data_IF_800177174290
#
_entry.id   IF_800177174290
#
_cell.length_a   1.000
_cell.length_b   1.000
_cell.length_c   1.000
_cell.angle_alpha   90.00
_cell.angle_beta   90.00
_cell.angle_gamma   90.00
#
_symmetry.space_group_name_H-M   'P 1'
#
loop_
_entity.id
_entity.type
_entity.pdbx_description
1 polymer ?
#
# COMPACT_ATOMS: atom_id res chain seq x y z
N UNK A 1 -8.02 25.68 -17.28
CA UNK A 1 -6.42 25.23 -17.35
C UNK A 1 -6.41 25.31 -15.45
N UNK A 2 -6.94 24.37 -14.91
CA UNK A 2 -6.72 24.03 -13.28
C UNK A 2 -7.17 23.15 -13.20
N UNK A 3 -6.71 22.06 -12.13
CA UNK A 3 -7.07 20.58 -11.79
C UNK A 3 -6.86 20.24 -10.50
N UNK A 4 -7.44 19.32 -9.71
CA UNK A 4 -7.33 19.23 -8.35
C UNK A 4 -6.08 17.61 -8.07
N UNK A 5 -5.11 18.00 -7.72
CA UNK A 5 -4.77 16.29 -6.98
C UNK A 5 -4.92 15.87 -5.65
N UNK A 6 -6.01 15.03 -5.81
CA UNK A 6 -6.60 14.40 -4.91
C UNK A 6 -5.90 13.53 -4.02
N UNK A 7 -6.07 13.38 -3.01
CA UNK A 7 -5.50 12.89 -1.77
C UNK A 7 -4.03 11.82 -1.81
N UNK A 8 -2.78 12.72 -2.73
CA UNK A 8 -1.65 11.99 -2.39
C UNK A 8 -0.80 11.42 -1.10
N UNK A 9 -0.36 10.40 -0.76
CA UNK A 9 0.39 9.92 0.35
C UNK A 9 1.39 11.15 0.63
N UNK A 10 1.50 11.34 1.49
CA UNK A 10 2.91 12.05 1.97
C UNK A 10 4.06 12.19 1.55
N UNK A 11 4.38 11.96 0.74
CA UNK A 11 5.81 11.50 0.20
C UNK A 11 6.94 11.97 -0.24
N UNK A 12 8.02 12.28 -0.01
CA UNK A 12 8.91 13.56 -0.74
C UNK A 12 9.86 12.44 -1.47
N UNK A 13 9.34 10.77 -1.71
CA UNK A 13 10.38 10.03 -2.47
C UNK A 13 8.94 9.76 -3.43
N UNK A 14 8.12 9.54 -3.18
CA UNK A 14 7.19 8.70 -3.84
C UNK A 14 6.03 9.40 -4.99
N UNK A 15 5.77 10.87 -4.10
CA UNK A 15 5.19 12.06 -4.71
C UNK A 15 5.37 13.31 -5.56
N UNK A 16 6.50 14.08 -4.78
CA UNK A 16 7.06 15.05 -4.84
C UNK A 16 7.69 14.89 -6.32
N UNK A 17 8.50 14.01 -6.81
CA UNK A 17 8.39 14.04 -8.31
C UNK A 17 7.65 13.85 -8.93
N UNK A 18 6.37 13.49 -8.69
CA UNK A 18 5.14 13.73 -9.47
C UNK A 18 4.49 14.88 -9.47
N UNK A 19 4.74 15.60 -8.83
CA UNK A 19 4.03 16.69 -9.03
C UNK A 19 4.89 17.54 -9.06
N UNK A 20 6.09 17.49 -9.18
CA UNK A 20 7.11 18.46 -9.71
C UNK A 20 6.90 18.24 -11.66
N UNK A 21 6.78 17.20 -12.10
CA UNK A 21 6.63 17.19 -13.60
C UNK A 21 4.76 17.47 -13.68
N UNK A 22 3.64 17.41 -13.11
CA UNK A 22 2.79 18.17 -12.63
C UNK A 22 2.60 19.49 -12.50
N UNK A 23 3.64 19.60 -11.66
CA UNK A 23 3.51 21.59 -12.29
C UNK A 23 4.47 22.39 -13.41
N UNK A 24 4.83 21.29 -14.45
CA UNK A 24 5.82 21.68 -15.40
C UNK A 24 4.71 21.52 -16.37
N UNK A 25 3.68 21.60 -15.76
CA UNK A 25 2.37 21.38 -17.46
C UNK A 25 2.19 23.09 -17.01
N UNK A 26 2.32 23.63 -16.08
CA UNK A 26 2.06 25.45 -16.46
C UNK A 26 0.41 25.63 -16.16
N UNK A 27 -0.33 24.52 -15.99
CA UNK A 27 -1.91 24.45 -15.63
C UNK A 27 -1.53 25.15 -13.81
N UNK A 28 -2.49 25.62 -13.56
CA UNK A 28 -2.94 25.17 -11.78
C UNK A 28 -3.23 24.27 -11.26
N UNK A 29 -2.56 24.23 -10.06
CA UNK A 29 -3.35 22.49 -9.22
C UNK A 29 -3.56 23.13 -7.79
N UNK A 30 -4.75 22.47 -7.24
CA UNK A 30 -4.81 22.53 -5.90
C UNK A 30 -4.40 20.95 -5.44
N UNK A 31 -3.17 21.05 -4.72
CA UNK A 31 -3.31 19.60 -4.12
C UNK A 31 -4.10 19.89 -2.78
N UNK A 32 -5.31 18.59 -2.76
CA UNK A 32 -6.11 18.29 -1.68
C UNK A 32 -5.49 17.43 -0.57
N UNK A 33 -5.21 17.48 0.47
CA UNK A 33 -4.78 16.69 1.79
C UNK A 33 -5.43 16.33 2.72
N UNK A 34 -5.49 15.32 2.96
CA UNK A 34 -6.30 14.63 3.87
C UNK A 34 -5.71 15.03 4.81
N UNK A 35 -6.27 15.37 6.23
CA UNK A 35 -6.38 15.60 7.86
C UNK A 35 -6.90 14.06 8.96
N UNK A 36 -6.54 14.39 9.86
CA UNK A 36 -4.76 14.40 10.22
C UNK A 36 -3.38 13.66 9.75
N UNK A 37 -3.79 13.03 8.71
CA UNK A 37 -3.45 12.01 8.05
C UNK A 37 -3.14 11.26 6.54
N UNK A 38 -2.87 11.43 5.76
CA UNK A 38 -2.82 10.45 5.08
C UNK A 38 -3.40 9.16 4.46
N UNK A 39 -3.59 8.49 3.56
CA UNK A 39 -4.70 7.04 3.46
C UNK A 39 -3.55 5.75 4.36
N UNK A 40 -1.97 6.15 4.71
CA UNK A 40 -1.09 5.19 4.77
C UNK A 40 -1.20 5.90 6.24
N UNK A 41 -1.77 6.54 6.66
CA UNK A 41 -1.01 7.20 8.16
C UNK A 41 -0.07 8.16 8.14
N UNK A 42 0.34 8.40 7.69
CA UNK A 42 1.40 9.87 7.71
C UNK A 42 1.08 11.20 8.09
N UNK A 43 1.21 11.91 9.42
CA UNK A 43 0.42 12.55 9.77
C UNK A 43 0.66 13.84 9.08
N UNK A 44 -0.36 15.12 8.70
CA UNK A 44 0.02 16.26 8.55
C UNK A 44 0.30 17.25 9.75
N UNK A 45 -0.27 16.83 10.91
CA UNK A 45 -0.50 17.73 12.08
C UNK A 45 -0.74 16.77 13.34
N UNK A 46 -0.78 17.54 14.25
CA UNK A 46 -0.74 17.18 15.79
C UNK A 46 -2.13 16.84 15.95
N UNK A 47 -2.38 15.81 16.31
CA UNK A 47 -3.81 14.78 16.90
C UNK A 47 -4.73 15.68 17.70
N UNK A 48 -3.90 16.59 19.28
CA UNK A 48 -4.21 16.77 20.58
C UNK A 48 -4.63 18.48 20.13
N UNK A 49 -3.84 18.98 18.87
CA UNK A 49 -4.06 20.26 18.69
C UNK A 49 -4.97 20.44 17.48
N UNK A 50 -5.60 19.43 16.57
CA UNK A 50 -6.32 19.69 15.72
C UNK A 50 -8.07 19.61 16.94
N UNK A 51 -8.14 18.94 17.55
CA UNK A 51 -9.19 18.96 18.79
C UNK A 51 -9.05 20.42 18.96
N UNK A 52 -8.07 20.50 19.83
CA UNK A 52 -7.95 21.83 20.55
C UNK A 52 -8.71 22.96 19.76
N UNK A 53 -8.02 23.17 18.48
CA UNK A 53 -8.63 23.53 17.38
C UNK A 53 -10.00 23.70 17.02
N UNK A 54 -10.67 22.73 17.61
CA UNK A 54 -11.94 22.41 17.31
C UNK A 54 -12.75 21.83 15.77
N UNK A 55 -11.20 21.24 14.98
CA UNK A 55 -11.26 21.55 13.71
C UNK A 55 -12.35 19.61 13.52
N UNK A 56 -13.16 19.81 12.61
CA UNK A 56 -14.27 18.64 12.55
C UNK A 56 -13.75 18.15 11.03
N UNK A 57 -12.63 16.55 11.30
CA UNK A 57 -11.90 16.33 9.76
C UNK A 57 -13.15 16.18 8.97
N UNK A 58 -14.42 16.07 9.30
CA UNK A 58 -15.18 15.16 8.38
C UNK A 58 -16.49 16.20 7.29
N UNK A 59 -15.83 17.40 7.78
CA UNK A 59 -16.43 18.63 7.52
C UNK A 59 -15.70 19.90 7.05
N UNK A 60 -14.91 19.95 7.74
CA UNK A 60 -14.27 21.47 7.26
C UNK A 60 -13.03 21.41 6.28
N UNK A 61 -12.45 21.96 5.40
CA UNK A 61 -11.77 22.30 4.63
C UNK A 61 -10.73 23.97 4.94
N UNK A 62 -9.79 23.28 5.33
CA UNK A 62 -9.00 24.28 5.22
C UNK A 62 -7.96 24.52 4.06
N UNK A 63 -8.03 26.35 3.77
CA UNK A 63 -6.60 26.96 3.26
C UNK A 63 -5.24 26.49 3.99
N UNK A 64 -4.30 26.66 3.18
CA UNK A 64 -2.77 26.74 3.99
C UNK A 64 -3.13 27.89 4.54
N UNK A 65 -3.80 29.15 4.54
CA UNK A 65 -3.74 29.99 4.80
C UNK A 65 -3.87 29.95 6.64
N UNK A 66 -5.85 29.37 6.73
CA UNK A 66 -5.83 28.98 7.89
C UNK A 66 -5.19 27.73 8.37
N UNK A 67 -4.42 27.08 7.94
CA UNK A 67 -3.91 26.13 8.52
C UNK A 67 -2.91 26.88 9.09
N UNK A 68 -2.33 27.56 8.43
CA UNK A 68 -0.87 28.21 9.06
C UNK A 68 -1.14 29.33 10.17
N UNK A 69 -2.72 29.78 10.39
CA UNK A 69 -2.84 30.48 11.03
C UNK A 69 -3.48 30.04 12.66
N UNK A 70 -3.88 28.58 12.15
CA UNK A 70 -4.22 27.67 13.67
C UNK A 70 -2.68 27.26 14.14
N UNK A 71 -2.26 26.74 13.14
CA UNK A 71 -0.74 24.97 13.65
C UNK A 71 0.36 26.16 13.50
N UNK A 72 0.51 27.20 12.63
CA UNK A 72 2.31 27.50 12.32
C UNK A 72 3.03 26.86 11.36
N UNK A 73 3.84 26.62 11.65
CA UNK A 73 5.18 26.05 11.14
C UNK A 73 6.17 24.82 12.06
N UNK A 74 5.09 24.79 13.01
CA UNK A 74 5.39 23.46 14.57
C UNK A 74 5.85 22.63 13.65
N UNK A 75 4.66 22.07 13.32
CA UNK A 75 4.74 20.72 12.83
C UNK A 75 5.63 20.15 11.54
N UNK A 76 6.09 19.08 12.44
CA UNK A 76 7.14 18.24 11.37
C UNK A 76 7.23 16.68 10.90
N UNK A 77 6.68 16.46 10.14
CA UNK A 77 6.75 14.68 10.00
C UNK A 77 7.72 14.17 10.75
N UNK A 78 7.07 13.14 11.86
CA UNK A 78 8.23 12.18 12.91
C UNK A 78 8.95 12.01 12.39
N UNK A 79 9.50 11.34 11.18
CA UNK A 79 10.56 10.58 10.66
C UNK A 79 11.18 10.79 9.48
N UNK A 80 10.64 12.30 9.32
CA UNK A 80 11.44 13.05 7.87
C UNK A 80 11.83 14.35 8.66
N UNK A 81 11.42 14.86 9.60
CA UNK A 81 11.59 16.29 9.68
C UNK A 81 10.96 17.17 9.07
N UNK A 82 10.25 17.12 7.89
CA UNK A 82 10.19 17.36 6.63
C UNK A 82 8.43 18.22 7.05
N UNK A 83 7.89 19.40 6.55
CA UNK A 83 6.62 19.98 6.27
C UNK A 83 6.04 19.72 5.16
N UNK A 84 5.43 19.27 4.95
CA UNK A 84 5.08 18.39 3.55
C UNK A 84 3.62 19.57 2.81
N UNK A 85 3.62 20.38 3.53
CA UNK A 85 2.61 21.76 2.73
C UNK A 85 4.14 22.59 2.25
N UNK A 86 4.92 22.86 3.15
CA UNK A 86 5.92 23.49 2.44
C UNK A 86 6.59 22.95 1.32
N UNK A 87 7.25 21.50 1.40
CA UNK A 87 7.88 20.97 0.58
C UNK A 87 6.98 21.13 -0.55
N UNK A 88 5.81 20.73 -0.48
CA UNK A 88 5.37 20.60 -1.76
C UNK A 88 4.82 22.13 -2.72
N UNK A 89 4.54 23.37 -1.64
CA UNK A 89 4.82 24.41 -2.50
C UNK A 89 5.75 24.77 -2.83
N UNK A 90 7.22 24.46 -2.56
CA UNK A 90 8.83 24.52 -3.02
C UNK A 90 8.37 24.24 -4.35
N UNK A 91 7.79 23.12 -4.84
CA UNK A 91 7.89 22.33 -5.92
C UNK A 91 7.06 23.22 -7.22
N UNK A 92 6.15 24.01 -7.11
CA UNK A 92 5.34 25.12 -8.06
C UNK A 92 6.34 25.68 -9.08
N UNK A 93 6.01 25.65 -9.84
CA UNK A 93 6.38 26.32 -11.04
C UNK A 93 5.71 28.23 -11.73
N UNK A 94 6.27 29.15 -11.25
CA UNK A 94 5.54 30.44 -11.78
C UNK A 94 3.89 29.87 -10.63
N UNK A 95 4.16 29.77 -8.85
CA UNK A 95 3.42 29.48 -8.06
C UNK A 95 2.14 28.81 -8.50
N UNK A 96 2.27 27.65 -9.47
CA UNK A 96 1.16 27.63 -9.63
C UNK A 96 0.51 26.18 -9.24
N UNK A 97 0.69 26.39 -7.86
CA UNK A 97 0.49 25.04 -6.66
C UNK A 97 -0.36 26.27 -5.54
N UNK A 98 -1.26 25.41 -4.51
CA UNK A 98 -2.22 25.52 -3.62
C UNK A 98 -2.63 24.65 -3.14
N UNK A 99 -2.19 24.50 -1.95
CA UNK A 99 -2.28 23.51 -0.67
C UNK A 99 -3.65 23.51 -0.20
N UNK A 100 -4.50 22.35 0.02
CA UNK A 100 -5.58 22.99 0.76
C UNK A 100 -5.73 21.43 1.49
N UNK A 101 -6.51 21.49 3.08
CA UNK A 101 -6.92 20.13 3.56
C UNK A 101 -8.23 20.07 3.85
N UNK A 102 -8.69 18.81 3.08
CA UNK A 102 -9.94 18.04 3.22
C UNK A 102 -10.26 16.61 3.36
N UNK A 103 -10.73 15.71 3.94
CA UNK A 103 -11.18 14.54 3.93
C UNK A 103 -12.58 14.40 3.37
N UNK A 104 -13.30 15.07 2.51
CA UNK A 104 -14.59 15.16 1.46
C UNK A 104 -14.33 15.08 0.40
N UNK A 105 -13.67 13.65 -0.78
CA UNK A 105 -13.43 13.93 -1.87
C UNK A 105 -14.14 15.06 -2.55
N UNK A 106 -15.66 14.98 -2.37
CA UNK A 106 -16.23 16.04 -3.24
C UNK A 106 -16.07 17.41 -3.06
N UNK A 107 -15.47 17.55 -2.08
CA UNK A 107 -15.05 19.10 -1.83
C UNK A 107 -13.89 19.46 -2.99
N UNK A 108 -13.12 18.78 -3.81
CA UNK A 108 -12.76 18.85 -5.10
C UNK A 108 -13.19 19.57 -5.84
N UNK A 109 -14.23 18.97 -5.90
CA UNK A 109 -15.26 19.33 -7.34
C UNK A 109 -15.80 20.91 -7.24
N UNK A 110 -15.38 21.87 -6.10
CA UNK A 110 -15.43 23.17 -5.93
C UNK A 110 -14.45 24.38 -6.24
N UNK A 111 -12.92 23.13 -6.20
CA UNK A 111 -12.15 23.75 -6.95
C UNK A 111 -11.89 23.99 -8.74
N UNK A 112 -11.74 22.13 -9.23
CA UNK A 112 -11.99 21.96 -10.29
C UNK A 112 -12.79 20.47 -10.92
N UNK A 113 -13.82 20.50 -11.68
CA UNK A 113 -14.01 19.47 -12.44
C UNK A 113 -13.40 18.59 -12.82
N UNK A 114 -11.84 18.91 -13.06
CA UNK A 114 -10.83 17.66 -13.61
C UNK A 114 -9.83 17.54 -12.22
N UNK A 115 -10.31 16.17 -11.98
CA UNK A 115 -9.37 15.89 -10.77
C UNK A 115 -8.55 14.37 -11.28
N UNK A 116 -7.28 14.62 -10.98
CA UNK A 116 -5.74 13.54 -10.48
C UNK A 116 -6.22 13.06 -9.69
N UNK A 117 -6.82 11.54 -9.10
CA UNK A 117 -7.01 10.39 -8.07
C UNK A 117 -5.66 10.14 -7.90
N UNK A 118 -4.66 10.90 -6.65
CA UNK A 118 -3.15 10.40 -6.11
C UNK A 118 -3.61 9.27 -4.89
N UNK A 119 -4.55 8.89 -4.90
CA UNK A 119 -4.68 8.18 -3.49
C UNK A 119 -4.12 6.41 -4.06
N UNK A 120 -3.57 5.39 -3.53
CA UNK A 120 -3.27 4.45 -3.93
C UNK A 120 -4.95 3.29 -3.62
N UNK A 121 -5.45 3.43 -2.67
CA UNK A 121 -5.93 1.74 -2.24
C UNK A 121 -7.49 2.11 -2.47
N UNK A 122 -7.90 3.61 -2.37
CA UNK A 122 -9.39 3.64 -2.57
C UNK A 122 -9.33 4.28 -3.83
N UNK A 123 -8.21 4.20 -4.72
CA UNK A 123 -8.77 5.24 -6.15
C UNK A 123 -9.74 4.92 -6.95
N UNK A 124 -10.16 3.64 -7.04
CA UNK A 124 -11.61 3.46 -7.90
C UNK A 124 -12.59 3.75 -7.50
N UNK A 125 -12.62 3.48 -6.47
CA UNK A 125 -13.80 4.11 -5.42
C UNK A 125 -14.03 5.65 -5.35
N UNK A 126 -12.95 6.42 -4.99
CA UNK A 126 -12.91 7.84 -5.34
C UNK A 126 -12.95 8.49 -6.66
N UNK A 127 -12.25 7.62 -7.62
CA UNK A 127 -12.62 7.78 -9.22
C UNK A 127 -14.27 8.23 -9.71
N UNK A 128 -15.24 6.77 -8.96
CA UNK A 128 -16.53 6.68 -9.42
C UNK A 128 -17.19 7.73 -8.94
N UNK A 129 -17.01 8.10 -7.45
CA UNK A 129 -17.60 9.21 -6.47
C UNK A 129 -17.56 10.60 -7.41
N UNK A 130 -16.36 10.70 -7.71
CA UNK A 130 -16.31 12.45 -8.31
C UNK A 130 -17.15 12.32 -9.33
N UNK A 131 -16.70 11.18 -10.29
CA UNK A 131 -17.90 11.18 -11.75
C UNK A 131 -19.50 11.40 -11.91
N UNK A 132 -19.84 10.29 -10.37
CA UNK A 132 -20.48 10.31 -10.16
C UNK A 132 -21.71 11.71 -9.70
N UNK A 133 -20.83 12.56 -8.94
CA UNK A 133 -21.14 14.08 -8.56
C UNK A 133 -20.88 14.98 -9.35
N UNK A 134 -20.63 15.04 -10.58
CA UNK A 134 -20.53 15.88 -11.51
C UNK A 134 -18.90 16.75 -12.39
N UNK A 135 -17.71 15.60 -11.93
CA UNK A 135 -16.73 15.48 -12.21
C UNK A 135 -16.77 15.85 -13.83
N UNK A 136 -15.17 16.09 -14.40
CA UNK A 136 -15.70 16.14 -15.76
C UNK A 136 -14.26 15.14 -16.13
N UNK A 137 -13.27 15.84 -15.75
CA UNK A 137 -12.29 14.58 -15.67
C UNK A 137 -11.44 13.88 -15.36
N UNK A 138 -11.80 12.81 -14.93
CA UNK A 138 -11.13 11.95 -13.17
C UNK A 138 -10.20 11.11 -14.04
N UNK A 139 -9.32 11.08 -13.35
CA UNK A 139 -8.14 10.11 -13.71
C UNK A 139 -7.22 10.22 -12.88
N UNK A 140 -6.90 9.03 -12.42
CA UNK A 140 -5.61 7.94 -11.44
C UNK A 140 -4.80 8.34 -11.99
N UNK A 141 -3.57 8.41 -10.88
CA UNK A 141 -2.08 8.01 -11.00
C UNK A 141 -1.64 6.94 -12.02
N UNK A 142 -2.66 6.01 -11.43
CA UNK A 142 -2.77 4.65 -11.79
C UNK A 142 -3.01 4.09 -13.71
N UNK A 143 -3.25 5.88 -14.29
CA UNK A 143 -3.97 5.52 -15.87
C UNK A 143 -2.74 6.61 -16.39
N UNK A 144 -2.19 7.41 -15.85
CA UNK A 144 -0.75 8.05 -15.87
C UNK A 144 0.56 7.20 -16.34
N UNK A 145 1.33 7.33 -17.86
CA UNK A 145 2.34 6.72 -17.96
C UNK A 145 2.27 4.89 -18.12
N UNK A 146 0.95 4.92 -18.63
CA UNK A 146 0.27 3.48 -18.84
C UNK A 146 1.04 2.64 -20.35
N UNK A 147 1.63 3.57 -21.20
CA UNK A 147 2.08 3.27 -22.40
C UNK A 147 3.55 3.70 -22.73
N UNK A 148 4.44 3.26 -23.23
CA UNK A 148 6.07 3.51 -23.64
C UNK A 148 6.00 4.60 -23.94
N UNK A 149 6.39 5.93 -23.18
CA UNK A 149 6.53 7.37 -22.99
C UNK A 149 7.65 7.69 -24.00
N UNK A 150 8.53 8.82 -24.22
CA UNK A 150 9.68 9.08 -25.37
C UNK A 150 10.53 8.82 -24.19
N UNK A 151 10.88 8.39 -22.93
CA UNK A 151 11.71 8.07 -21.94
C UNK A 151 12.03 6.25 -21.66
N UNK A 152 10.92 5.67 -22.43
CA UNK A 152 11.04 3.70 -22.64
C UNK A 152 10.00 3.68 -21.17
N UNK A 153 9.96 4.19 -20.44
CA UNK A 153 9.47 3.89 -18.89
C UNK A 153 8.05 3.90 -19.05
N UNK A 154 7.33 3.11 -18.51
CA UNK A 154 5.93 2.88 -18.37
C UNK A 154 5.54 1.54 -17.15
N UNK A 155 4.17 1.88 -17.36
CA UNK A 155 3.68 0.65 -16.28
C UNK A 155 2.22 1.10 -17.03
N UNK A 156 1.55 -0.74 -17.54
CA UNK A 156 0.48 -0.91 -17.96
C UNK A 156 -0.44 -0.82 -17.03
N UNK A 157 -0.32 -1.50 -15.66
CA UNK A 157 -1.31 -2.02 -14.57
C UNK A 157 -1.14 -0.96 -13.50
N UNK A 158 0.13 0.01 -13.40
CA UNK A 158 -0.05 0.41 -12.27
C UNK A 158 0.07 1.96 -12.60
N UNK A 159 0.42 2.43 -13.38
CA UNK A 159 1.24 4.08 -13.99
C UNK A 159 2.13 4.36 -13.52
N UNK A 160 1.90 5.76 -12.11
CA UNK A 160 2.77 5.75 -11.60
C UNK A 160 3.37 5.73 -10.11
N UNK A 161 1.74 4.61 -9.51
CA UNK A 161 1.77 4.26 -8.59
C UNK A 161 2.80 3.47 -8.11
N UNK A 162 3.24 3.47 -6.73
CA UNK A 162 3.92 2.29 -6.48
C UNK A 162 5.81 2.85 -6.84
N UNK A 163 5.59 4.02 -7.95
CA UNK A 163 6.87 4.46 -7.93
C UNK A 163 7.70 5.17 -6.99
N UNK A 164 9.05 5.53 -7.23
CA UNK A 164 9.72 5.97 -6.02
C UNK A 164 11.31 6.81 -6.69
N UNK A 165 11.55 7.69 -6.46
CA UNK A 165 12.84 8.24 -6.33
C UNK A 165 13.66 7.48 -7.03
N UNK A 166 14.29 7.79 -7.99
CA UNK A 166 15.89 7.31 -8.54
C UNK A 166 16.86 8.71 -9.00
N UNK A 167 17.40 8.74 -8.16
CA UNK A 167 18.24 9.80 -8.62
C UNK A 167 17.40 11.15 -8.61
N UNK A 168 18.20 12.44 -8.98
CA UNK A 168 17.44 13.70 -9.00
C UNK A 168 16.28 13.99 -9.70
N UNK A 169 16.17 13.31 -10.86
CA UNK A 169 15.36 13.93 -12.05
C UNK A 169 13.89 12.17 -12.73
N UNK A 170 14.51 11.49 -12.47
CA UNK A 170 13.98 10.22 -12.41
C UNK A 170 13.12 9.32 -11.60
N UNK A 171 11.99 9.05 -11.82
CA UNK A 171 11.35 7.78 -10.94
C UNK A 171 11.43 6.47 -11.72
N UNK A 172 11.98 5.55 -10.81
CA UNK A 172 11.80 4.39 -10.53
C UNK A 172 10.35 3.66 -10.58
N UNK A 173 9.67 3.36 -11.47
CA UNK A 173 8.37 2.85 -11.69
C UNK A 173 7.93 1.44 -10.94
N UNK A 174 7.17 1.18 -10.43
CA UNK A 174 6.83 -0.18 -9.74
C UNK A 174 7.20 -1.10 -11.12
N UNK A 175 7.27 -2.58 -10.31
CA UNK A 175 7.39 -3.34 -10.85
C UNK A 175 6.68 -4.07 -12.25
N UNK A 176 7.29 -4.05 -13.13
CA UNK A 176 5.91 -4.81 -14.35
C UNK A 176 7.18 -6.10 -14.89
N UNK A 177 6.20 -7.13 -15.79
CA UNK A 177 6.54 -8.37 -16.25
C UNK A 177 6.81 -8.82 -14.70
N UNK A 178 6.52 -8.95 -13.34
CA UNK A 178 7.20 -9.41 -12.31
C UNK A 178 6.40 -11.07 -12.19
N UNK A 179 5.71 -11.08 -12.76
CA UNK A 179 5.37 -12.55 -12.71
C UNK A 179 6.09 -13.72 -13.65
N UNK A 180 6.51 -13.13 -15.47
CA UNK A 180 6.99 -13.81 -16.03
C UNK A 180 8.60 -13.65 -15.68
N UNK A 181 9.10 -12.70 -14.40
CA UNK A 181 10.34 -12.60 -13.98
C UNK A 181 10.30 -13.82 -12.59
N UNK A 182 9.43 -13.96 -11.88
CA UNK A 182 9.11 -15.31 -11.54
C UNK A 182 9.54 -16.84 -11.63
N UNK A 183 8.94 -16.79 -12.92
CA UNK A 183 9.13 -18.12 -13.38
C UNK A 183 10.27 -18.48 -14.20
N UNK A 184 10.59 -17.44 -14.79
CA UNK A 184 12.11 -17.27 -15.01
C UNK A 184 12.85 -17.53 -14.41
N UNK A 185 13.37 -17.18 -13.11
CA UNK A 185 13.99 -17.56 -11.68
C UNK A 185 13.46 -19.03 -11.37
N UNK A 186 12.33 -19.32 -11.30
CA UNK A 186 11.71 -20.94 -11.14
C UNK A 186 12.36 -21.67 -11.85
N UNK A 187 12.11 -21.53 -13.11
CA UNK A 187 13.23 -22.39 -14.11
C UNK A 187 14.42 -22.46 -14.00
N UNK A 188 15.47 -21.19 -13.70
CA UNK A 188 16.41 -21.51 -13.43
C UNK A 188 17.28 -22.25 -12.52
N UNK A 189 16.41 -22.22 -11.07
CA UNK A 189 16.42 -22.62 -9.90
C UNK A 189 16.42 -24.14 -10.32
N UNK A 190 14.99 -24.62 -10.86
CA UNK A 190 15.19 -25.95 -10.96
C UNK A 190 15.95 -26.86 -12.44
N UNK A 191 16.48 -25.99 -13.25
CA UNK A 191 17.59 -26.68 -14.01
C UNK A 191 18.83 -26.72 -13.49
N UNK A 192 19.57 -26.07 -12.26
CA UNK A 192 20.49 -26.18 -11.30
C UNK A 192 20.43 -27.30 -10.89
N UNK A 193 19.37 -26.87 -9.78
CA UNK A 193 19.32 -27.73 -8.39
C UNK A 193 18.18 -29.11 -8.36
N UNK A 194 17.22 -29.18 -9.39
CA UNK A 194 15.99 -30.27 -9.50
C UNK A 194 15.04 -30.01 -8.69
N UNK A 195 14.88 -28.93 -8.09
CA UNK A 195 14.03 -28.84 -7.13
C UNK A 195 13.29 -27.45 -7.45
N UNK A 196 11.73 -27.58 -7.46
CA UNK A 196 10.88 -26.43 -7.62
C UNK A 196 10.80 -25.45 -6.18
N UNK A 197 10.89 -24.17 -6.46
CA UNK A 197 11.26 -23.26 -5.58
C UNK A 197 10.29 -22.44 -5.65
N UNK A 198 9.04 -21.80 -5.38
CA UNK A 198 8.14 -20.81 -5.41
C UNK A 198 8.95 -19.48 -5.23
N UNK A 199 8.51 -18.36 -6.13
CA UNK A 199 9.05 -17.09 -6.52
C UNK A 199 7.99 -15.90 -6.10
N UNK A 200 8.33 -15.29 -5.48
CA UNK A 200 7.71 -14.16 -5.30
C UNK A 200 8.82 -12.75 -5.55
N UNK A 201 8.23 -11.61 -6.67
CA UNK A 201 8.36 -10.39 -6.40
C UNK A 201 7.13 -9.60 -4.82
N UNK A 202 8.05 -9.00 -4.04
CA UNK A 202 7.52 -8.13 -3.07
C UNK A 202 7.93 -7.01 -3.59
N UNK A 203 6.90 -6.04 -2.93
CA UNK A 203 6.96 -4.46 -2.56
C UNK A 203 6.27 -4.31 -0.90
N UNK A 204 5.95 -3.24 -0.71
CA UNK A 204 5.98 -2.73 0.50
C UNK A 204 5.01 -3.62 1.42
N UNK A 205 5.11 -3.94 2.45
CA UNK A 205 3.86 -4.98 2.95
C UNK A 205 3.18 -4.56 3.99
N UNK A 206 2.28 -5.02 4.56
CA UNK A 206 0.72 -4.35 5.43
C UNK A 206 1.11 -4.72 6.67
N UNK A 207 1.99 -3.67 7.24
CA UNK A 207 2.15 -3.68 8.67
C UNK A 207 1.52 -2.46 8.54
N UNK A 208 1.29 -2.06 10.35
CA UNK A 208 1.27 -0.89 10.99
C UNK A 208 2.12 -0.83 12.04
N UNK A 209 3.52 0.38 12.13
CA UNK A 209 4.58 0.65 12.93
C UNK A 209 3.15 1.13 14.31
N UNK A 210 3.48 0.80 15.46
CA UNK A 210 3.01 0.64 16.07
C UNK A 210 3.20 2.18 16.97
N UNK A 211 4.34 2.73 16.13
CA UNK A 211 5.13 3.71 16.86
C UNK A 211 4.69 5.04 16.07
N UNK A 212 4.96 4.83 14.97
CA UNK A 212 4.19 5.58 13.75
C UNK A 212 3.20 5.81 13.44
N UNK A 213 2.29 5.19 13.99
CA UNK A 213 0.89 4.47 13.22
C UNK A 213 0.68 4.96 11.85
N UNK A 214 1.87 4.69 10.96
CA UNK A 214 1.52 4.45 9.91
C UNK A 214 1.62 2.72 8.94
N UNK A 215 1.45 2.84 8.05
CA UNK A 215 0.88 1.62 7.15
C UNK A 215 2.04 1.54 6.50
N UNK A 216 3.25 0.80 6.66
CA UNK A 216 4.21 0.00 5.84
C UNK A 216 3.54 -0.44 3.78
N UNK A 217 2.50 0.33 4.00
CA UNK A 217 1.66 -0.15 2.71
C UNK A 217 1.58 1.15 1.51
N UNK A 218 2.89 1.81 0.86
CA UNK A 218 2.31 2.90 -0.17
C UNK A 218 2.87 1.98 -1.63
N UNK A 219 2.56 0.66 -1.66
CA UNK A 219 2.68 0.19 -3.36
C UNK A 219 1.08 -0.36 -3.36
N UNK A 220 0.52 -0.31 -4.72
CA UNK A 220 -0.41 -0.56 -5.06
C UNK A 220 -0.85 -1.90 -5.09
N UNK A 221 -0.46 -2.74 -4.57
CA UNK A 221 0.36 -4.64 -3.90
C UNK A 221 1.17 -4.71 -3.07
N UNK A 222 1.15 -5.85 -2.38
CA UNK A 222 2.22 -6.73 -1.94
C UNK A 222 3.20 -7.48 -2.95
N UNK A 223 2.44 -8.22 -3.91
CA UNK A 223 2.81 -9.12 -4.41
C UNK A 223 2.98 -8.64 -6.17
N UNK A 224 3.67 -7.54 -7.04
CA UNK A 224 2.87 -7.35 -8.04
C UNK A 224 3.42 -8.86 -9.20
N UNK A 225 4.17 -10.02 -8.78
CA UNK A 225 4.53 -11.19 -9.38
C UNK A 225 4.47 -12.04 -8.50
N UNK A 226 4.14 -13.52 -8.85
CA UNK A 226 4.43 -14.78 -8.00
C UNK A 226 3.99 -16.08 -8.66
N UNK A 227 4.68 -17.18 -8.37
CA UNK A 227 4.36 -18.44 -9.17
C UNK A 227 3.06 -19.13 -8.39
N UNK A 228 2.50 -20.25 -9.32
CA UNK A 228 0.97 -20.40 -9.01
C UNK A 228 1.35 -21.50 -7.42
N UNK A 229 1.92 -21.80 -6.90
CA UNK A 229 1.69 -22.56 -5.56
C UNK A 229 2.29 -21.45 -4.66
N UNK A 230 1.77 -19.97 -4.90
CA UNK A 230 1.58 -19.45 -3.69
C UNK A 230 0.16 -18.42 -3.76
N UNK A 231 -0.35 -18.77 -5.05
CA UNK A 231 -2.03 -18.96 -5.08
C UNK A 231 -2.54 -19.02 -3.68
N UNK A 232 -3.63 -18.44 -3.44
CA UNK A 232 -4.57 -18.44 -1.94
C UNK A 232 -4.04 -18.04 -0.77
N UNK A 233 -4.84 -19.02 -0.14
CA UNK A 233 -5.09 -18.37 1.67
C UNK A 233 -4.09 -20.01 2.71
N UNK A 234 -3.46 -19.73 3.71
CA UNK A 234 -3.24 -20.65 4.71
C UNK A 234 -4.80 -21.17 4.83
N UNK A 235 -4.72 -22.75 5.00
CA UNK A 235 -5.52 -23.42 4.80
C UNK A 235 -4.95 -23.90 6.80
N UNK A 236 -4.99 -23.59 7.54
CA UNK A 236 -4.99 -24.00 9.04
C UNK A 236 -5.75 -24.38 9.44
N UNK A 237 -5.88 -25.69 10.57
CA UNK A 237 -7.01 -25.69 11.53
C UNK A 237 -6.24 -25.47 12.99
N UNK A 238 -7.33 -24.95 13.63
CA UNK A 238 -7.26 -24.51 15.27
C UNK A 238 -6.88 -25.61 15.64
N UNK A 239 -5.35 -25.62 15.96
CA UNK A 239 -4.61 -26.92 17.01
C UNK A 239 -5.05 -26.92 17.94
N UNK A 240 -4.92 -26.06 18.06
CA UNK A 240 -5.96 -25.54 19.90
C UNK A 240 -6.89 -25.62 20.29
N UNK A 241 -7.43 -25.45 19.32
CA UNK A 241 -9.30 -25.49 19.35
C UNK A 241 -9.51 -27.17 19.81
N UNK A 242 -8.70 -27.62 19.19
CA UNK A 242 -8.96 -29.48 18.89
C UNK A 242 -8.52 -29.96 20.00
N UNK A 243 -7.03 -29.24 20.28
CA UNK A 243 -6.61 -29.79 21.78
C UNK A 243 -7.48 -29.95 22.85
N UNK A 244 -8.04 -28.60 22.92
CA UNK A 244 -8.78 -28.08 24.03
C UNK A 244 -9.97 -28.77 23.80
N UNK A 245 -10.69 -29.28 23.40
CA UNK A 245 -11.94 -29.22 23.05
C UNK A 245 -12.22 -30.56 22.70
N UNK A 246 -11.43 -31.28 21.96
CA UNK A 246 -12.01 -32.50 21.23
C UNK A 246 -10.67 -33.79 21.30
N UNK A 247 -9.45 -33.20 21.99
CA UNK A 247 -8.46 -34.40 22.36
C UNK A 247 -8.21 -34.16 24.28
N UNK A 248 -9.37 -34.11 24.90
CA UNK A 248 -9.09 -33.45 26.41
C UNK A 248 -9.47 -35.24 26.58
N UNK A 249 -8.36 -35.60 27.87
CA UNK A 249 -8.31 -36.56 28.08
C UNK A 249 -7.71 -38.12 27.85
N UNK A 250 -7.69 -37.50 26.16
CA UNK A 250 -6.60 -39.04 25.68
C UNK A 250 -5.04 -38.59 26.07
N UNK A 251 -4.74 -39.75 25.81
CA UNK A 251 -2.72 -39.80 25.62
C UNK A 251 -2.64 -39.29 24.94
N UNK A 252 -0.68 -38.97 25.14
CA UNK A 252 -0.36 -38.21 24.14
C UNK A 252 -0.16 -38.74 22.52
N UNK A 253 0.01 -39.76 22.97
CA UNK A 253 0.18 -40.85 21.27
C UNK A 253 -1.08 -40.98 20.22
N UNK A 254 -2.79 -40.97 21.23
CA UNK A 254 -4.07 -41.19 20.90
C UNK A 254 -4.03 -39.62 20.23
N UNK A 255 -3.67 -38.07 21.28
CA UNK A 255 -4.25 -37.04 20.47
C UNK A 255 -3.38 -36.93 19.20
N UNK A 256 -2.33 -36.92 19.38
CA UNK A 256 -1.10 -36.94 17.73
C UNK A 256 -1.87 -37.89 17.00
N UNK A 257 -2.39 -38.91 16.95
CA UNK A 257 -2.50 -39.45 16.09
C UNK A 257 -4.16 -39.03 15.55
N UNK A 258 -5.39 -38.78 16.08
CA UNK A 258 -6.08 -37.80 16.35
C UNK A 258 -6.36 -36.86 15.44
N UNK A 259 -5.22 -35.87 15.98
CA UNK A 259 -4.87 -34.59 15.70
C UNK A 259 -4.39 -35.00 13.86
N UNK A 260 -3.43 -35.46 13.67
CA UNK A 260 -2.93 -35.98 12.43
C UNK A 260 -4.09 -36.72 11.54
N UNK A 261 -5.02 -36.98 11.46
CA UNK A 261 -6.00 -37.65 10.79
C UNK A 261 -6.67 -36.37 10.36
N UNK A 262 -7.64 -35.53 11.36
CA UNK A 262 -8.20 -34.41 11.06
C UNK A 262 -7.18 -33.07 10.37
N UNK A 263 -6.06 -33.37 10.49
CA UNK A 263 -5.49 -32.61 9.75
C UNK A 263 -5.37 -32.90 8.27
N UNK A 264 -5.46 -34.52 8.04
CA UNK A 264 -5.41 -35.39 6.39
C UNK A 264 -6.35 -35.39 6.20
N UNK A 265 -7.48 -35.43 6.90
CA UNK A 265 -8.92 -35.13 5.91
C UNK A 265 -9.57 -34.17 5.78
N UNK A 266 -8.74 -32.78 6.34
CA UNK A 266 -9.23 -31.38 5.69
C UNK A 266 -9.63 -31.18 4.71
N UNK A 267 -10.69 -30.97 4.03
CA UNK A 267 -11.92 -30.22 3.13
C UNK A 267 -10.62 -28.77 2.81
N UNK A 268 -10.55 -28.67 1.01
CA UNK A 268 -9.92 -27.52 0.88
C UNK A 268 -10.54 -26.21 0.95
N UNK A 269 -11.53 -26.10 1.60
CA UNK A 269 -12.33 -24.95 2.02
C UNK A 269 -13.12 -25.43 3.70
N UNK A 270 -12.62 -24.31 4.70
CA UNK A 270 -13.24 -24.76 5.75
C UNK A 270 -14.19 -23.55 6.40
N UNK A 271 -13.88 -22.65 5.21
CA UNK A 271 -15.17 -21.28 5.26
C UNK A 271 -16.54 -20.85 5.97
N UNK A 272 -16.56 -20.95 7.79
CA UNK A 272 -17.48 -21.23 8.10
C UNK A 272 -17.97 -22.36 8.69
N UNK A 273 -16.99 -23.27 9.20
CA UNK A 273 -16.96 -24.54 9.97
C UNK A 273 -16.83 -24.09 11.23
N UNK A 274 -16.68 -24.60 12.29
CA UNK A 274 -16.72 -24.10 13.84
C UNK A 274 -14.59 -24.14 14.28
N UNK A 275 -14.42 -25.10 12.77
CA UNK A 275 -12.92 -25.69 13.28
C UNK A 275 -12.16 -24.41 13.08
N UNK A 276 -12.90 -23.24 11.53
CA UNK A 276 -12.13 -22.01 11.36
C UNK A 276 -12.57 -20.77 11.47
N UNK A 277 -13.75 -20.76 12.88
CA UNK A 277 -14.45 -19.22 12.92
C UNK A 277 -13.02 -18.68 13.91
N UNK A 278 -13.18 -17.64 12.89
CA UNK A 278 -12.18 -16.80 13.66
C UNK A 278 -10.97 -16.82 13.33
N UNK A 279 -10.59 -16.89 11.86
CA UNK A 279 -9.32 -16.49 11.13
C UNK A 279 -9.78 -15.54 9.91
N UNK A 280 -9.29 -14.50 10.14
CA UNK A 280 -9.38 -13.89 8.13
C UNK A 280 -8.76 -14.35 7.54
N UNK A 281 -9.10 -14.75 5.96
CA UNK A 281 -8.58 -15.40 5.38
C UNK A 281 -7.28 -13.99 4.71
N UNK A 282 -6.17 -14.46 4.75
CA UNK A 282 -5.27 -13.75 4.43
C UNK A 282 -4.78 -14.62 3.20
N UNK A 283 -4.32 -13.34 1.76
CA UNK A 283 -4.05 -14.39 0.65
C UNK A 283 -2.23 -14.36 1.11
N UNK A 284 -1.84 -15.62 0.76
CA UNK A 284 -0.22 -15.93 1.10
C UNK A 284 1.19 -15.01 0.38
N UNK A 285 0.42 -14.42 -0.63
CA UNK A 285 1.27 -13.43 -0.97
C UNK A 285 1.54 -12.23 -0.22
N UNK A 286 0.38 -12.01 0.30
CA UNK A 286 0.40 -10.64 1.39
C UNK A 286 0.94 -11.11 2.52
N UNK A 287 0.84 -12.38 2.91
CA UNK A 287 1.65 -12.55 4.43
C UNK A 287 3.37 -12.73 3.98
N UNK A 288 3.25 -13.50 3.24
CA UNK A 288 5.15 -13.92 2.42
C UNK A 288 5.90 -12.84 2.18
N UNK A 289 5.10 -11.59 1.23
CA UNK A 289 5.44 -10.57 0.99
C UNK A 289 5.54 -9.12 2.16
N UNK A 290 5.04 -9.08 3.09
CA UNK A 290 4.88 -8.75 4.13
C UNK A 290 6.61 -9.52 5.61
N UNK A 291 6.10 -10.46 4.99
CA UNK A 291 7.11 -11.15 5.86
C UNK A 291 8.69 -10.52 5.15
N UNK A 292 9.08 -11.11 4.12
CA UNK A 292 9.76 -10.50 3.32
C UNK A 292 10.32 -8.97 3.79
N UNK A 293 9.67 -8.01 3.52
CA UNK A 293 9.38 -6.18 3.49
C UNK A 293 9.69 -6.16 5.48
N UNK A 294 9.37 -6.62 6.07
CA UNK A 294 9.79 -6.90 7.55
C UNK A 294 10.94 -7.07 7.23
N UNK A 295 11.99 -8.13 6.48
CA UNK A 295 13.47 -8.72 7.10
C UNK A 295 14.12 -7.89 6.33
N UNK A 296 14.12 -7.13 4.79
CA UNK A 296 14.82 -6.49 4.20
C UNK A 296 14.66 -5.29 4.58
N UNK A 297 13.69 -4.46 5.23
CA UNK A 297 13.69 -2.88 5.46
C UNK A 297 13.70 -2.24 4.25
N UNK A 298 13.58 -0.77 4.68
CA UNK A 298 13.09 -0.01 3.52
C UNK A 298 14.49 0.77 3.20
N UNK A 299 15.71 0.24 3.57
CA UNK A 299 16.69 0.58 3.52
C UNK A 299 17.37 0.06 2.39
N UNK A 300 18.23 0.10 1.37
CA UNK A 300 19.31 -0.52 0.67
C UNK A 300 20.66 -1.61 1.48
N UNK A 301 19.93 -2.74 2.05
CA UNK A 301 20.61 -2.99 2.58
C UNK A 301 21.42 -3.57 1.43
N UNK A 302 21.37 -3.98 0.50
CA UNK A 302 22.40 -4.48 -0.66
C UNK A 302 21.59 -6.03 -1.05
N UNK A 303 20.83 -6.61 0.38
CA UNK A 303 20.11 -8.13 0.13
C UNK A 303 18.68 -8.00 -0.58
N UNK A 304 18.10 -7.69 -1.37
CA UNK A 304 16.93 -7.66 -2.08
C UNK A 304 16.21 -9.20 -1.94
N UNK A 305 17.15 -10.12 -1.22
CA UNK A 305 16.46 -12.12 -1.72
C UNK A 305 16.52 -12.33 -0.61
N UNK A 306 15.36 -12.66 0.26
CA UNK A 306 14.92 -13.58 1.27
C UNK A 306 14.65 -15.04 0.70
N UNK A 307 14.98 -15.89 1.43
CA UNK A 307 14.62 -17.33 1.24
C UNK A 307 14.41 -18.17 2.69
N UNK A 308 12.75 -18.28 2.13
CA UNK A 308 11.98 -18.81 3.21
C UNK A 308 12.08 -20.44 3.10
N UNK A 309 12.06 -20.60 3.78
CA UNK A 309 11.82 -22.82 4.35
C UNK A 309 11.76 -22.74 5.59
N UNK A 310 10.36 -24.02 5.17
CA UNK A 310 9.46 -24.44 6.31
C UNK A 310 8.20 -23.90 6.61
N UNK A 311 7.94 -23.23 5.23
CA UNK A 311 6.78 -22.15 5.73
C UNK A 311 5.63 -23.01 4.98
N UNK A 312 5.36 -23.98 4.16
CA UNK A 312 4.33 -24.82 3.91
C UNK A 312 4.45 -26.36 4.52
N UNK A 313 5.81 -26.08 5.61
CA UNK A 313 5.79 -28.17 5.98
C UNK A 313 4.27 -28.14 6.65
N UNK A 314 4.08 -29.15 7.07
CA UNK A 314 2.67 -29.33 7.69
C UNK A 314 2.98 -30.63 8.14
N UNK A 315 2.04 -30.63 10.02
CA UNK A 315 2.58 -31.56 10.67
C UNK A 315 1.69 -32.98 10.62
N UNK A 316 1.02 -32.96 9.88
CA UNK A 316 0.67 -34.40 9.52
C UNK A 316 1.41 -35.27 8.30
N UNK A 317 2.66 -34.29 7.79
CA UNK A 317 3.37 -34.66 6.41
C UNK A 317 5.14 -35.35 7.32
N UNK A 318 5.00 -34.51 8.64
CA UNK A 318 6.24 -35.43 9.48
C UNK A 318 6.11 -36.39 9.98
#
# INVERSE_FOLDING_TARGET
>A
DHFVVLFPILSRNRFSHILKGLAMSGRQITVMLSYPSDEVGNHLMDLDAMYKANLNPHTDVLSRQEFRKLFGYTFKHPFTGLDYIDLYMDLAVDNNIEVVLANDPLAALSYSKDVLVATIHDRKHLKNLLLNNGGNTIIGLDELATKQGKSGGYNPEFGLLGSNLAGNNRLKLFPRDAEQFCYAVQKKLFEKTGKTVEVLVYGDGAFKDPVGKIWELADPVVAPGFTAGLMGTPNEIKMKYIADNELVGLSQEEAQRQLKQKISQKGTNLLGQNASLGTTPRQLTDLLGTLCDLMSGSGDKGTPIIHIQGYFDNYASE
#
